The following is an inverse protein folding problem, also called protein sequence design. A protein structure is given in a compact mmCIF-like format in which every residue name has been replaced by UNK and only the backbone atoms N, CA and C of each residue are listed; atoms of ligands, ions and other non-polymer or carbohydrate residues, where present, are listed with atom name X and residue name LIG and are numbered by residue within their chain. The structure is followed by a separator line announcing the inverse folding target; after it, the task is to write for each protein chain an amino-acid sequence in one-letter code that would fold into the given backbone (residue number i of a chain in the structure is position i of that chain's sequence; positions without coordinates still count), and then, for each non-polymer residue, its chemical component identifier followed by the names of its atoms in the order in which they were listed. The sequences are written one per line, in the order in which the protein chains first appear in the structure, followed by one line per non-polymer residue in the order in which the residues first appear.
data_IF_110369244828
#
_entry.id   IF_110369244828
#
_cell.length_a   1.000
_cell.length_b   1.000
_cell.length_c   1.000
_cell.angle_alpha   90.00
_cell.angle_beta   90.00
_cell.angle_gamma   90.00
#
_symmetry.space_group_name_H-M   'P 1'
#
loop_
_entity.id
_entity.type
_entity.pdbx_description
1 polymer ?
#
# COMPACT_ATOMS: atom_id res chain seq x y z
N UNK A 1 26.72 27.69 -10.27
CA UNK A 1 25.35 28.15 -9.85
C UNK A 1 25.15 27.92 -8.67
N UNK A 2 24.97 29.01 -7.90
CA UNK A 2 24.47 29.20 -6.35
C UNK A 2 23.30 28.29 -6.17
N UNK A 3 23.12 27.44 -5.44
CA UNK A 3 21.84 27.00 -4.74
C UNK A 3 20.95 28.09 -4.18
N UNK A 4 19.88 29.02 -4.55
CA UNK A 4 19.81 29.32 -3.33
C UNK A 4 19.24 28.81 -2.04
N UNK A 5 18.11 27.91 -2.57
CA UNK A 5 18.21 26.95 -1.07
C UNK A 5 18.69 25.83 -1.08
N UNK A 6 19.51 25.42 0.05
CA UNK A 6 19.75 23.65 0.04
C UNK A 6 18.58 23.10 0.69
N UNK A 7 17.42 23.37 0.09
CA UNK A 7 16.63 22.28 0.41
C UNK A 7 16.57 20.70 0.26
N UNK A 8 17.32 20.36 -0.38
CA UNK A 8 17.97 18.81 -0.68
C UNK A 8 18.51 18.65 0.75
N UNK A 9 19.81 19.43 0.98
CA UNK A 9 20.56 19.19 2.54
C UNK A 9 19.58 19.05 3.67
N UNK A 10 18.54 20.10 3.69
CA UNK A 10 17.75 19.96 4.74
C UNK A 10 17.15 19.01 4.77
N UNK A 11 16.42 18.02 4.01
CA UNK A 11 15.58 16.68 3.51
C UNK A 11 16.62 15.87 4.18
N UNK A 12 17.53 15.62 3.52
CA UNK A 12 18.79 14.79 3.80
C UNK A 12 19.22 14.52 4.95
N UNK A 13 19.85 15.65 5.27
CA UNK A 13 19.94 15.47 6.90
C UNK A 13 19.01 15.65 7.93
N UNK A 14 17.23 15.92 7.62
CA UNK A 14 16.66 15.90 8.33
C UNK A 14 16.09 13.91 8.50
N UNK A 15 16.02 13.83 7.32
CA UNK A 15 15.69 12.08 6.86
C UNK A 15 17.44 11.41 7.69
N UNK A 16 18.30 11.66 7.98
CA UNK A 16 19.14 11.14 8.12
C UNK A 16 19.15 11.08 9.60
N UNK A 17 18.85 12.16 10.46
CA UNK A 17 19.02 12.72 11.66
C UNK A 17 17.30 11.76 12.66
N UNK A 18 15.97 11.29 11.43
CA UNK A 18 15.31 10.44 11.81
C UNK A 18 16.36 8.80 11.73
N UNK A 19 16.89 8.49 10.79
CA UNK A 19 17.61 7.12 10.69
C UNK A 19 18.24 7.29 11.69
N UNK A 20 19.08 7.98 12.45
CA UNK A 20 20.12 8.14 13.80
C UNK A 20 19.24 8.02 15.17
N UNK A 21 18.53 8.69 15.16
CA UNK A 21 17.39 9.12 16.41
C UNK A 21 16.55 7.53 16.49
N UNK A 22 15.95 6.93 15.59
CA UNK A 22 15.02 6.23 15.34
C UNK A 22 14.84 4.92 14.63
N UNK A 23 16.29 4.66 14.41
CA UNK A 23 16.23 3.38 13.74
C UNK A 23 15.63 1.89 14.35
N UNK A 24 15.56 1.89 15.24
CA UNK A 24 14.91 0.92 15.64
C UNK A 24 13.42 0.60 15.47
N UNK A 25 12.42 1.77 16.10
CA UNK A 25 11.44 1.97 15.52
C UNK A 25 10.94 1.94 14.06
N UNK A 26 11.41 2.62 13.16
CA UNK A 26 11.36 2.69 12.02
C UNK A 26 11.79 1.56 11.46
N UNK A 27 13.02 0.54 11.71
CA UNK A 27 12.79 -0.86 11.24
C UNK A 27 11.83 -1.71 11.40
N UNK A 28 11.23 -1.63 13.06
CA UNK A 28 10.40 -2.63 13.57
C UNK A 28 8.71 -2.19 12.78
N UNK A 29 8.77 -1.08 12.40
CA UNK A 29 7.57 -0.43 11.50
C UNK A 29 7.41 -1.15 9.90
N UNK A 30 8.76 -1.02 9.87
CA UNK A 30 8.89 -1.60 8.25
C UNK A 30 8.83 -2.88 8.49
N UNK A 31 9.73 -3.89 8.78
CA UNK A 31 9.57 -4.97 9.73
C UNK A 31 8.33 -5.84 9.43
N UNK A 32 7.16 -4.82 10.28
CA UNK A 32 5.96 -5.56 10.71
C UNK A 32 5.49 -5.63 9.08
N UNK A 33 5.63 -4.31 8.24
CA UNK A 33 4.92 -4.45 7.04
C UNK A 33 5.54 -5.68 5.94
N UNK A 34 6.72 -5.64 6.15
CA UNK A 34 7.13 -6.48 5.30
C UNK A 34 6.77 -8.10 5.77
N UNK A 35 6.88 -8.62 6.76
CA UNK A 35 6.13 -9.59 7.35
C UNK A 35 4.80 -9.78 6.78
N UNK A 36 3.93 -8.66 7.12
CA UNK A 36 2.18 -9.02 6.57
C UNK A 36 2.31 -8.93 5.47
N UNK A 37 2.97 -8.35 4.37
CA UNK A 37 2.66 -8.47 3.33
C UNK A 37 3.33 -9.56 3.06
N UNK A 38 4.49 -10.51 3.02
CA UNK A 38 5.13 -11.45 2.97
C UNK A 38 3.95 -13.12 3.14
N UNK A 39 3.76 -12.36 4.53
CA UNK A 39 2.94 -13.84 5.02
C UNK A 39 1.43 -13.92 4.13
N UNK A 40 0.73 -12.72 3.28
CA UNK A 40 -0.28 -12.53 2.57
C UNK A 40 0.28 -12.95 1.30
N UNK A 41 1.86 -12.87 0.46
CA UNK A 41 1.70 -13.25 -0.66
C UNK A 41 2.13 -14.63 -0.83
N UNK A 42 2.74 -15.05 0.48
CA UNK A 42 2.91 -16.75 0.49
C UNK A 42 1.43 -17.42 0.96
N UNK A 43 0.76 -17.26 1.86
CA UNK A 43 -0.65 -17.47 1.78
C UNK A 43 -1.25 -17.64 0.13
N UNK A 44 -1.10 -16.50 -0.72
CA UNK A 44 -1.77 -16.28 -1.69
C UNK A 44 -0.74 -17.46 -2.94
N UNK A 45 0.40 -17.22 -2.99
CA UNK A 45 0.97 -18.70 -4.05
C UNK A 45 0.65 -19.29 -3.16
N UNK A 46 0.76 -19.91 -1.87
CA UNK A 46 0.05 -21.37 -1.48
C UNK A 46 -1.10 -22.01 -2.38
N UNK A 47 -1.77 -20.74 -2.43
CA UNK A 47 -3.18 -21.44 -3.37
C UNK A 47 -3.11 -22.28 -4.42
N UNK A 48 -4.05 -22.87 -4.87
CA UNK A 48 -3.42 -23.62 -6.47
C UNK A 48 -4.77 -22.06 -7.52
N UNK A 49 -3.91 -22.28 -8.65
CA UNK A 49 -5.05 -20.96 -9.52
C UNK A 49 -6.16 -20.92 -9.26
N UNK A 50 -6.53 -22.45 -9.49
CA UNK A 50 -8.09 -22.56 -9.62
C UNK A 50 -9.00 -21.98 -8.91
N UNK A 51 -8.51 -22.08 -7.85
CA UNK A 51 -9.02 -21.68 -6.39
C UNK A 51 -9.05 -20.49 -6.25
N UNK A 52 -8.09 -19.74 -6.58
CA UNK A 52 -8.31 -17.94 -6.82
C UNK A 52 -9.10 -17.43 -7.80
N UNK A 53 -8.98 -18.04 -9.32
CA UNK A 53 -10.17 -18.05 -10.20
C UNK A 53 -11.48 -18.19 -9.65
N UNK A 54 -11.81 -19.06 -8.97
CA UNK A 54 -12.96 -19.61 -8.66
C UNK A 54 -13.01 -18.94 -7.85
N UNK A 55 -12.68 -18.28 -6.62
CA UNK A 55 -13.06 -16.92 -5.58
C UNK A 55 -13.31 -15.70 -6.41
N UNK A 56 -12.88 -15.62 -7.18
CA UNK A 56 -13.12 -14.21 -8.06
C UNK A 56 -14.39 -13.93 -8.59
N UNK A 57 -13.89 -15.59 -9.57
CA UNK A 57 -15.63 -15.92 -10.59
C UNK A 57 -16.95 -15.98 -9.37
N UNK A 58 -16.78 -16.46 -8.62
CA UNK A 58 -18.06 -16.77 -7.72
C UNK A 58 -18.64 -15.82 -7.21
N UNK A 59 -17.54 -15.07 -6.57
CA UNK A 59 -18.02 -13.45 -6.09
C UNK A 59 -18.38 -12.45 -7.33
N UNK A 60 -18.07 -12.45 -8.30
CA UNK A 60 -18.33 -11.81 -9.35
C UNK A 60 -19.57 -12.19 -10.00
N UNK A 61 -19.74 -13.51 -9.86
CA UNK A 61 -21.17 -13.92 -10.16
C UNK A 61 -22.59 -13.36 -9.40
N UNK A 62 -22.21 -14.08 -8.12
CA UNK A 62 -22.92 -13.41 -6.49
C UNK A 62 -23.43 -11.85 -6.34
N UNK A 63 -22.54 -10.95 -6.67
CA UNK A 63 -22.35 -9.83 -6.19
C UNK A 63 -22.86 -8.78 -7.65
N UNK A 64 -22.60 -9.07 -9.00
CA UNK A 64 -22.85 -8.68 -10.22
C UNK A 64 -23.32 -9.22 -10.76
N UNK A 65 -23.48 -10.78 -11.08
CA UNK A 65 -23.62 -11.24 -12.18
C UNK A 65 -23.13 -12.40 -13.26
N UNK A 66 -23.81 -12.65 -14.40
CA UNK A 66 -23.08 -13.72 -15.22
C UNK A 66 -22.23 -13.60 -16.25
N UNK A 67 -22.63 -11.85 -16.60
CA UNK A 67 -21.63 -11.57 -17.91
C UNK A 67 -20.02 -11.05 -17.06
N UNK A 68 -20.37 -10.51 -15.64
CA UNK A 68 -19.29 -10.59 -15.12
C UNK A 68 -18.48 -11.63 -14.68
N UNK A 69 -18.76 -12.57 -14.16
CA UNK A 69 -17.48 -13.71 -14.08
C UNK A 69 -17.60 -14.22 -15.28
N UNK A 70 -18.23 -14.22 -16.31
CA UNK A 70 -17.21 -14.69 -17.80
C UNK A 70 -16.02 -13.50 -17.80
N UNK A 71 -16.40 -12.42 -17.64
CA UNK A 71 -15.42 -11.60 -17.81
C UNK A 71 -13.85 -11.68 -17.06
N UNK A 72 -14.45 -12.03 -15.52
CA UNK A 72 -13.32 -12.44 -14.60
C UNK A 72 -12.70 -13.97 -15.05
N UNK A 73 -13.38 -14.76 -15.66
CA UNK A 73 -12.42 -15.83 -16.38
C UNK A 73 -11.85 -15.78 -17.05
N UNK A 74 -12.26 -14.99 -18.39
CA UNK A 74 -11.29 -14.40 -19.57
C UNK A 74 -10.26 -13.58 -18.79
N UNK A 75 -10.22 -12.65 -17.95
CA UNK A 75 -8.97 -12.29 -17.10
C UNK A 75 -7.85 -13.16 -16.43
N UNK A 76 -8.79 -14.21 -15.66
CA UNK A 76 -7.73 -15.28 -14.88
C UNK A 76 -7.82 -16.16 -16.34
N UNK A 77 -7.86 -16.68 -17.24
CA UNK A 77 -6.91 -17.32 -18.19
C UNK A 77 -6.24 -16.55 -18.99
N UNK A 78 -6.07 -15.59 -19.31
CA UNK A 78 -5.09 -14.53 -19.97
C UNK A 78 -3.83 -14.69 -18.87
N UNK A 79 -4.09 -14.04 -17.61
CA UNK A 79 -3.02 -14.23 -16.44
C UNK A 79 -2.52 -15.53 -16.45
N UNK A 80 -2.96 -16.67 -16.33
CA UNK A 80 -2.60 -18.03 -16.20
C UNK A 80 -1.90 -18.27 -17.70
N UNK A 81 -2.30 -17.96 -18.92
CA UNK A 81 -1.99 -17.99 -20.37
C UNK A 81 -0.35 -17.40 -20.42
N UNK A 82 -0.12 -16.06 -20.00
CA UNK A 82 0.98 -15.08 -19.94
C UNK A 82 1.95 -15.82 -18.86
N UNK A 83 1.82 -16.51 -17.98
CA UNK A 83 2.78 -16.65 -16.82
C UNK A 83 3.03 -15.61 -15.85
N UNK A 84 1.78 -14.52 -16.10
CA UNK A 84 1.87 -13.26 -14.78
C UNK A 84 1.39 -14.04 -13.84
N UNK A 85 1.11 -15.13 -12.93
CA UNK A 85 -0.10 -15.69 -12.01
C UNK A 85 1.17 -14.95 -10.99
N UNK A 86 2.10 -15.55 -10.68
CA UNK A 86 3.45 -15.35 -9.52
C UNK A 86 2.87 -13.40 -9.25
N UNK A 87 3.40 -12.84 -10.42
CA UNK A 87 3.38 -11.19 -10.16
C UNK A 87 1.93 -10.79 -9.97
N UNK A 88 0.92 -11.45 -10.23
CA UNK A 88 -0.82 -10.89 -9.94
C UNK A 88 -0.79 -11.05 -8.52
N UNK A 89 0.01 -12.35 -7.94
CA UNK A 89 -0.26 -12.98 -6.41
C UNK A 89 0.50 -11.35 -5.41
N UNK A 90 1.78 -11.78 -5.86
CA UNK A 90 2.58 -10.38 -5.51
C UNK A 90 2.03 -9.22 -5.34
N UNK A 91 1.21 -8.77 -6.62
CA UNK A 91 0.45 -6.85 -6.52
C UNK A 91 -0.60 -7.30 -5.59
N UNK A 92 -1.83 -8.69 -5.78
CA UNK A 92 -2.73 -8.68 -4.84
C UNK A 92 -2.16 -8.74 -3.67
N UNK A 93 -1.21 -9.21 -2.72
CA UNK A 93 -0.74 -9.56 -1.38
C UNK A 93 0.10 -7.62 -1.18
N UNK A 94 0.42 -6.70 -1.86
CA UNK A 94 0.52 -5.66 -1.90
C UNK A 94 -0.43 -4.83 -1.39
N UNK A 95 -1.57 -4.76 -2.79
CA UNK A 95 -2.87 -4.08 -2.43
C UNK A 95 -3.93 -4.46 -0.81
N UNK A 96 -3.59 -5.65 -0.62
CA UNK A 96 -4.49 -6.23 0.20
C UNK A 96 -3.88 -5.65 1.24
N UNK A 97 -2.49 -5.37 1.73
CA UNK A 97 -1.83 -5.55 2.72
C UNK A 97 -1.79 -3.54 3.00
N UNK A 98 -1.77 -3.12 1.64
CA UNK A 98 -2.09 -1.58 1.63
C UNK A 98 -3.54 -1.16 1.92
N UNK A 99 -4.73 -1.74 1.73
CA UNK A 99 -5.66 -1.35 2.08
C UNK A 99 -5.83 -1.86 3.87
N UNK A 100 -5.27 -3.39 4.19
CA UNK A 100 -6.06 -3.33 5.52
C UNK A 100 -5.14 -2.36 6.69
N UNK A 101 -3.94 -1.89 5.95
CA UNK A 101 -3.16 -0.95 6.88
C UNK A 101 -4.09 0.86 7.18
N UNK A 102 -4.06 0.78 5.46
CA UNK A 102 -4.79 1.83 5.16
C UNK A 102 -6.16 2.04 6.02
N UNK A 103 -7.33 0.81 6.47
CA UNK A 103 -7.94 0.46 7.51
C UNK A 103 -7.90 0.70 8.91
N UNK A 104 -6.72 0.17 9.03
CA UNK A 104 -6.47 0.06 10.60
C UNK A 104 -6.05 1.28 11.30
N UNK A 105 -5.57 2.25 10.37
CA UNK A 105 -5.55 3.89 10.84
C UNK A 105 -6.68 4.81 10.52
N UNK A 106 -7.17 4.77 9.39
CA UNK A 106 -8.47 4.94 9.02
C UNK A 106 -9.37 5.01 9.71
N UNK A 107 -9.80 3.71 9.68
CA UNK A 107 -10.99 3.62 10.53
C UNK A 107 -11.34 4.52 12.07
N UNK A 108 -10.48 4.29 12.93
CA UNK A 108 -9.49 4.62 14.18
C UNK A 108 -9.95 6.61 14.01
N UNK A 109 -8.96 7.37 13.07
CA UNK A 109 -9.29 8.14 13.05
C UNK A 109 -10.11 9.04 12.29
N UNK A 110 -10.82 8.10 11.32
CA UNK A 110 -11.95 8.89 10.55
C UNK A 110 -13.28 8.46 12.10
N UNK A 111 -13.59 7.95 12.57
CA UNK A 111 -14.68 7.94 14.22
C UNK A 111 -13.73 9.49 14.98
N UNK A 112 -12.54 9.18 14.98
CA UNK A 112 -12.32 10.72 16.09
C UNK A 112 -12.48 11.92 15.19
N UNK A 113 -12.33 11.73 14.07
CA UNK A 113 -12.87 13.16 13.07
C UNK A 113 -14.35 13.02 13.08
N UNK A 114 -14.93 12.25 13.32
CA UNK A 114 -16.91 12.44 13.42
C UNK A 114 -17.04 12.79 14.68
N UNK A 115 -16.03 12.53 15.73
CA UNK A 115 -16.45 13.07 17.63
C UNK A 115 -15.66 14.47 17.52
N UNK A 116 -14.87 14.88 16.92
CA UNK A 116 -14.63 15.78 17.71
C UNK A 116 -13.94 16.86 16.44
N UNK A 117 -14.89 18.29 16.25
CA UNK A 117 -14.50 19.22 15.08
C UNK A 117 -13.17 19.49 15.00
N UNK A 118 -12.29 19.83 16.43
CA UNK A 118 -10.77 20.12 16.33
C UNK A 118 -10.01 19.02 15.82
N UNK A 119 -10.25 17.69 16.09
CA UNK A 119 -9.33 16.93 15.32
C UNK A 119 -9.72 16.96 13.58
N UNK A 120 -10.81 17.29 13.41
CA UNK A 120 -11.49 17.33 12.04
C UNK A 120 -11.13 18.36 11.73
N UNK A 121 -10.72 19.87 12.32
CA UNK A 121 -10.31 20.59 11.57
C UNK A 121 -8.42 20.35 11.05
N UNK A 122 -8.08 19.83 12.37
CA UNK A 122 -6.08 19.86 11.68
C UNK A 122 -5.73 18.75 11.00
N UNK A 123 -7.03 17.41 10.96
CA UNK A 123 -6.27 16.46 9.94
C UNK A 123 -7.23 16.57 8.59
N UNK A 124 -8.20 17.43 8.25
CA UNK A 124 -8.64 17.54 6.86
C UNK A 124 -7.55 18.08 5.79
N UNK A 125 -7.44 19.19 6.60
CA UNK A 125 -6.34 19.96 5.47
C UNK A 125 -5.10 18.89 5.11
N UNK A 126 -4.30 18.29 6.19
CA UNK A 126 -3.61 17.31 6.15
C UNK A 126 -3.65 16.25 5.07
N UNK A 127 -4.73 15.83 4.72
CA UNK A 127 -5.63 14.75 4.24
C UNK A 127 -5.73 15.30 2.04
N UNK A 128 -6.24 16.33 2.51
CA UNK A 128 -6.40 17.06 1.70
C UNK A 128 -5.15 17.05 0.74
N UNK A 129 -4.08 17.82 1.40
CA UNK A 129 -3.08 18.36 1.44
C UNK A 129 -2.47 16.96 0.57
N UNK A 130 -2.29 16.10 0.95
CA UNK A 130 -1.39 14.72 0.85
C UNK A 130 -2.59 13.81 -0.44
N UNK A 131 -3.66 13.83 -1.06
CA UNK A 131 -4.78 13.77 -2.13
C UNK A 131 -4.09 14.72 -3.16
N UNK A 132 -3.41 15.96 -3.18
CA UNK A 132 -3.39 16.68 -4.24
C UNK A 132 -1.95 16.31 -4.75
N UNK A 133 -1.12 15.60 -3.86
CA UNK A 133 0.01 15.31 -3.91
C UNK A 133 0.20 13.88 -4.89
N UNK A 134 0.82 13.74 -6.37
CA UNK A 134 1.50 12.28 -7.13
C UNK A 134 2.27 11.75 -5.32
N UNK A 135 1.70 10.24 -5.78
CA UNK A 135 2.29 9.12 -4.69
C UNK A 135 3.86 9.70 -4.78
N UNK A 136 4.50 9.52 -5.89
CA UNK A 136 5.97 9.76 -6.10
C UNK A 136 6.80 10.80 -5.15
N UNK A 137 5.97 11.72 -4.47
CA UNK A 137 6.45 12.68 -3.26
C UNK A 137 6.52 11.82 -2.68
N UNK A 138 6.05 10.91 -1.86
CA UNK A 138 6.44 10.42 -0.77
C UNK A 138 6.69 8.72 -0.81
N UNK A 139 6.65 8.39 -2.05
CA UNK A 139 7.84 7.06 -2.62
C UNK A 139 8.47 7.45 -2.39
N UNK A 140 9.24 8.55 -2.46
CA UNK A 140 10.95 9.11 -2.59
C UNK A 140 11.70 8.77 -1.28
N UNK A 141 10.79 9.40 -0.08
CA UNK A 141 11.39 9.80 0.99
C UNK A 141 11.00 8.30 1.82
N UNK A 142 9.78 7.51 1.53
CA UNK A 142 9.80 6.03 2.06
C UNK A 142 10.89 5.08 1.62
N UNK A 143 11.30 5.31 0.52
CA UNK A 143 12.78 4.49 -0.12
C UNK A 143 13.54 4.93 0.49
N UNK A 144 13.89 5.69 0.57
CA UNK A 144 15.01 6.27 1.25
C UNK A 144 15.32 5.66 2.93
N UNK A 145 14.39 5.87 3.84
CA UNK A 145 13.76 5.17 5.16
C UNK A 145 13.80 3.67 5.08
N UNK A 146 13.17 3.12 3.93
CA UNK A 146 12.72 1.72 3.83
C UNK A 146 13.65 0.79 3.38
N UNK A 147 13.97 1.16 2.07
CA UNK A 147 14.99 1.17 1.12
C UNK A 147 14.15 0.53 0.11
N UNK A 148 14.34 0.30 -1.17
CA UNK A 148 13.73 -0.42 -2.38
C UNK A 148 12.78 -1.74 -2.05
N UNK A 149 11.48 -1.68 -2.02
CA UNK A 149 10.92 -2.96 -2.16
C UNK A 149 9.50 -2.82 -1.61
N UNK A 150 8.59 -3.89 -0.83
CA UNK A 150 7.28 -3.76 -0.97
C UNK A 150 7.18 -2.78 0.63
N UNK A 151 7.63 -2.41 1.26
CA UNK A 151 7.16 -1.50 2.27
C UNK A 151 7.27 -0.20 1.54
N UNK A 152 7.76 0.77 0.80
CA UNK A 152 8.01 1.80 0.09
C UNK A 152 6.26 1.68 -0.72
N UNK A 153 6.11 0.69 -1.53
CA UNK A 153 5.14 0.47 -2.48
C UNK A 153 3.67 0.83 -1.40
N UNK A 154 3.93 0.06 -0.19
CA UNK A 154 2.66 -0.36 0.87
C UNK A 154 2.36 1.46 0.97
N UNK A 155 3.49 1.79 1.47
CA UNK A 155 2.98 2.93 2.09
C UNK A 155 2.53 4.10 1.12
N UNK A 156 2.87 4.25 -0.81
CA UNK A 156 2.46 4.64 -1.73
C UNK A 156 1.18 4.81 -2.27
N UNK A 157 0.62 3.51 -2.30
CA UNK A 157 -0.29 2.87 -2.11
C UNK A 157 -1.62 3.50 -1.47
#
# INVERSE_FOLDING_TARGET
MSEFLPLGEWVDHGVKLLIENDAGSLQQFGAAIEGLTESLESGLLALPVWLVAAAFVLTGLWRVGWKFALFCVGCCVVIAGTGFWPQTMVTLALITSATLLSLLIGLPLGLWMGKSDRVAALVRPTLDFMQTMPAFVYLIPAAMLFGLGRVPGVLAT
#
